data_IF_166862365880
#
_entry.id   IF_166862365880
#
_cell.length_a   1.000
_cell.length_b   1.000
_cell.length_c   1.000
_cell.angle_alpha   90.00
_cell.angle_beta   90.00
_cell.angle_gamma   90.00
#
_symmetry.space_group_name_H-M   'P 1'
#
loop_
_entity.id
_entity.type
_entity.pdbx_description
1 polymer ?
#
# COMPACT_ATOMS: atom_id res chain seq x y z
N UNK A 1 3.12 13.86 -15.20
CA UNK A 1 4.63 12.91 -15.06
C UNK A 1 4.97 12.53 -16.28
N UNK A 2 6.17 13.00 -16.55
CA UNK A 2 6.72 12.37 -17.85
C UNK A 2 8.29 11.83 -18.25
N UNK A 3 8.63 12.06 -16.88
CA UNK A 3 10.16 11.20 -16.92
C UNK A 3 9.85 9.66 -16.82
N UNK A 4 10.99 9.21 -17.81
CA UNK A 4 11.21 7.30 -17.92
C UNK A 4 11.70 6.68 -16.57
N UNK A 5 11.22 5.72 -16.54
CA UNK A 5 11.88 5.20 -15.19
C UNK A 5 13.06 4.92 -15.19
N UNK A 6 14.29 4.86 -14.77
CA UNK A 6 15.62 4.45 -14.28
C UNK A 6 15.94 2.72 -15.24
N UNK A 7 16.63 3.02 -15.37
CA UNK A 7 17.03 1.47 -16.37
C UNK A 7 17.20 0.14 -15.34
N UNK A 8 17.37 0.43 -14.35
CA UNK A 8 17.32 -0.50 -13.40
C UNK A 8 15.74 -1.14 -12.69
N UNK A 9 14.67 -0.04 -12.73
CA UNK A 9 13.76 -0.40 -12.25
C UNK A 9 12.66 -0.63 -13.89
N UNK A 10 13.54 -0.07 -15.09
CA UNK A 10 12.58 -0.84 -16.21
C UNK A 10 13.04 -2.37 -16.86
N UNK A 11 13.33 -2.90 -16.32
CA UNK A 11 14.13 -4.15 -16.32
C UNK A 11 13.08 -4.82 -15.53
N UNK A 12 12.57 -4.41 -14.23
CA UNK A 12 11.64 -5.55 -13.40
C UNK A 12 10.32 -4.93 -14.32
N UNK A 13 10.27 -3.98 -14.49
CA UNK A 13 8.89 -3.52 -15.30
C UNK A 13 8.52 -4.43 -16.40
N UNK A 14 9.47 -4.17 -17.61
CA UNK A 14 9.82 -4.90 -18.19
C UNK A 14 9.21 -7.13 -18.23
N UNK A 15 9.93 -7.00 -17.15
CA UNK A 15 9.61 -8.81 -16.19
C UNK A 15 8.57 -8.68 -15.99
N UNK A 16 8.03 -7.94 -15.10
CA UNK A 16 6.43 -7.82 -14.74
C UNK A 16 5.05 -8.36 -15.60
N UNK A 17 5.47 -7.07 -16.90
CA UNK A 17 4.69 -7.45 -18.24
C UNK A 17 4.25 -8.70 -18.76
N UNK A 18 5.32 -9.74 -18.47
CA UNK A 18 5.05 -11.10 -18.89
C UNK A 18 4.14 -11.97 -17.85
N UNK A 19 3.76 -11.42 -16.50
CA UNK A 19 2.96 -12.13 -15.80
C UNK A 19 1.94 -11.41 -15.30
N UNK A 20 1.76 -9.73 -15.62
CA UNK A 20 0.58 -8.81 -14.88
C UNK A 20 0.82 -7.95 -16.14
N UNK A 21 -0.73 -7.30 -15.58
CA UNK A 21 -1.16 -6.38 -16.60
C UNK A 21 -1.15 -5.14 -16.09
N UNK A 22 -0.64 -4.78 -15.45
CA UNK A 22 -0.43 -3.21 -14.54
C UNK A 22 0.53 -2.43 -15.67
N UNK A 23 -0.31 -0.73 -15.64
CA UNK A 23 0.16 0.30 -16.67
C UNK A 23 1.52 0.79 -16.36
N UNK A 24 2.32 1.70 -17.25
CA UNK A 24 3.15 2.34 -16.98
C UNK A 24 3.14 3.44 -16.11
N UNK A 25 2.03 3.93 -16.15
CA UNK A 25 1.55 4.86 -14.98
C UNK A 25 1.48 4.74 -13.97
N UNK A 26 1.12 3.15 -13.38
CA UNK A 26 1.36 2.92 -11.64
C UNK A 26 2.75 2.97 -11.85
N UNK A 27 3.59 2.54 -12.34
CA UNK A 27 4.80 2.27 -11.87
C UNK A 27 5.56 3.49 -11.67
N UNK A 28 5.48 4.29 -12.20
CA UNK A 28 6.08 5.77 -12.56
C UNK A 28 5.29 6.43 -10.94
N UNK A 29 4.01 6.33 -10.84
CA UNK A 29 3.53 6.62 -9.62
C UNK A 29 4.03 6.16 -8.53
N UNK A 30 4.44 5.20 -8.31
CA UNK A 30 4.95 3.94 -7.12
C UNK A 30 5.73 4.33 -7.14
N UNK A 31 7.07 4.59 -7.94
CA UNK A 31 8.20 5.66 -7.27
C UNK A 31 8.42 6.94 -6.95
N UNK A 32 7.03 7.48 -7.70
CA UNK A 32 6.93 9.21 -7.23
C UNK A 32 6.38 8.93 -5.42
N UNK A 33 5.48 8.42 -5.25
CA UNK A 33 5.10 7.99 -3.95
C UNK A 33 5.61 7.45 -2.90
N UNK A 34 7.21 6.54 -3.30
CA UNK A 34 7.53 5.87 -2.30
C UNK A 34 8.98 6.76 -2.23
N UNK A 35 9.38 7.64 -2.73
CA UNK A 35 10.07 9.09 -2.82
C UNK A 35 9.46 9.94 -1.66
N UNK A 36 8.04 10.07 -1.74
CA UNK A 36 7.13 11.72 -1.51
C UNK A 36 7.38 10.68 0.23
N UNK A 37 6.95 9.72 0.46
CA UNK A 37 7.06 8.92 2.17
C UNK A 37 8.82 8.64 2.40
N UNK A 38 9.49 8.95 2.16
CA UNK A 38 11.25 8.77 2.42
C UNK A 38 11.37 9.74 3.83
N UNK A 39 11.55 8.75 4.57
CA UNK A 39 12.13 9.80 5.99
C UNK A 39 13.60 10.50 5.78
N UNK A 40 13.52 12.35 6.13
CA UNK A 40 14.15 12.81 6.04
C UNK A 40 15.87 12.62 6.27
N UNK A 41 15.76 11.43 7.37
CA UNK A 41 17.00 10.35 7.80
C UNK A 41 17.63 9.91 7.22
N UNK A 42 17.39 9.52 5.92
CA UNK A 42 18.05 8.42 4.73
C UNK A 42 19.12 9.23 4.44
N UNK A 43 20.14 8.34 4.47
CA UNK A 43 21.70 9.47 4.06
C UNK A 43 21.50 9.19 2.66
N UNK A 44 22.05 10.77 1.90
CA UNK A 44 21.77 11.18 0.50
C UNK A 44 22.15 10.01 -0.55
N UNK A 45 23.42 9.31 0.28
CA UNK A 45 23.79 8.10 -0.77
C UNK A 45 23.48 7.22 -0.94
N UNK A 46 22.78 6.32 0.27
CA UNK A 46 21.49 5.57 0.04
C UNK A 46 20.18 5.97 -0.24
N UNK A 47 19.69 6.80 -0.81
CA UNK A 47 18.67 7.47 -1.13
C UNK A 47 18.23 6.11 -2.15
N UNK A 48 18.87 6.51 -3.28
CA UNK A 48 18.62 5.45 -4.54
C UNK A 48 18.24 3.74 -4.37
N UNK A 49 18.93 3.68 -3.57
CA UNK A 49 18.92 1.96 -2.92
C UNK A 49 17.67 1.77 -2.52
N UNK A 50 17.08 2.44 -1.61
CA UNK A 50 15.82 2.82 -0.44
C UNK A 50 15.13 2.89 -1.16
N UNK A 51 15.14 3.70 -2.41
CA UNK A 51 13.87 4.13 -3.08
C UNK A 51 13.65 2.31 -4.16
N UNK A 52 14.81 1.85 -4.60
CA UNK A 52 14.67 0.63 -5.34
C UNK A 52 14.32 -0.36 -5.07
N UNK A 53 14.48 -0.46 -3.13
CA UNK A 53 14.33 -1.55 -2.43
C UNK A 53 12.24 -1.21 -2.24
N UNK A 54 12.04 -0.10 -1.94
CA UNK A 54 10.85 0.82 -1.51
C UNK A 54 9.92 0.26 -3.06
N UNK A 55 10.51 0.43 -4.35
CA UNK A 55 10.00 0.22 -5.30
C UNK A 55 9.35 -1.76 -5.90
N UNK A 56 10.68 -1.98 -5.57
CA UNK A 56 10.09 -3.78 -4.71
C UNK A 56 9.44 -4.60 -4.29
N UNK A 57 9.37 -3.57 -2.80
CA UNK A 57 8.16 -3.95 -2.21
C UNK A 57 6.62 -3.74 -2.50
N UNK A 58 6.75 -2.37 -3.69
CA UNK A 58 5.42 -1.84 -4.28
C UNK A 58 4.99 -3.28 -5.48
N UNK A 59 5.56 -3.66 -6.16
CA UNK A 59 5.71 -4.67 -6.88
C UNK A 59 5.55 -5.55 -6.75
N UNK A 60 6.64 -6.24 -5.48
CA UNK A 60 5.74 -7.08 -4.61
C UNK A 60 3.98 -7.10 -4.54
N UNK A 61 3.84 -6.25 -4.04
CA UNK A 61 2.22 -6.04 -3.58
C UNK A 61 1.10 -6.15 -4.49
N UNK A 62 1.59 -5.55 -6.06
CA UNK A 62 0.87 -5.62 -7.10
C UNK A 62 0.77 -7.03 -7.55
N UNK A 63 1.97 -7.60 -7.37
CA UNK A 63 1.82 -9.17 -7.69
C UNK A 63 0.88 -9.78 -7.12
N UNK A 64 0.60 -10.20 -5.83
CA UNK A 64 0.13 -10.39 -4.96
C UNK A 64 -1.56 -10.24 -5.03
N UNK A 65 -1.67 -8.72 -4.96
CA UNK A 65 -2.73 -8.04 -5.49
C UNK A 65 -3.49 -8.57 -6.33
N UNK A 66 -3.01 -8.88 -7.78
CA UNK A 66 -3.65 -9.01 -9.20
C UNK A 66 -3.86 -10.39 -8.96
N UNK A 67 -3.19 -11.89 -8.25
CA UNK A 67 -3.27 -12.80 -8.23
C UNK A 67 -5.05 -13.06 -7.18
N UNK A 68 -5.18 -12.34 -6.63
CA UNK A 68 -6.18 -11.91 -5.47
C UNK A 68 -7.50 -11.71 -6.55
N UNK A 69 -7.06 -10.29 -7.28
CA UNK A 69 -7.77 -9.73 -8.22
C UNK A 69 -8.48 -10.90 -9.57
N UNK A 70 -7.56 -11.53 -10.30
CA UNK A 70 -7.50 -11.94 -11.67
C UNK A 70 -7.92 -13.64 -11.11
N UNK A 71 -8.70 -13.83 -11.33
CA UNK A 71 -10.10 -15.08 -10.99
C UNK A 71 -9.72 -15.56 -9.83
N UNK A 72 -9.44 -14.17 -8.92
CA UNK A 72 -9.90 -15.01 -6.96
C UNK A 72 -8.95 -16.28 -6.95
N UNK A 73 -8.18 -16.30 -7.20
CA UNK A 73 -6.80 -18.18 -7.11
C UNK A 73 -6.25 -17.89 -5.89
N UNK A 74 -7.19 -18.15 -4.67
CA UNK A 74 -7.16 -17.81 -3.40
C UNK A 74 -5.75 -19.33 -3.37
N UNK A 75 -5.70 -20.10 -3.49
CA UNK A 75 -4.74 -21.41 -3.57
C UNK A 75 -3.58 -20.76 -3.73
N UNK A 76 -2.84 -19.86 -5.04
CA UNK A 76 -1.92 -19.60 -5.30
C UNK A 76 -1.83 -17.92 -4.50
N UNK A 77 -2.92 -17.32 -4.10
CA UNK A 77 -2.60 -16.02 -2.86
C UNK A 77 -1.90 -16.73 -1.52
N UNK A 78 -2.23 -17.36 -0.98
CA UNK A 78 -2.38 -18.26 0.04
C UNK A 78 -0.57 -19.01 0.13
N UNK A 79 -0.27 -19.36 -1.08
CA UNK A 79 0.69 -20.21 -1.42
C UNK A 79 2.18 -19.36 -1.36
N UNK A 80 1.70 -17.86 -2.27
CA UNK A 80 2.28 -16.58 -2.52
C UNK A 80 2.77 -16.07 -0.83
N UNK A 81 1.73 -15.83 0.05
CA UNK A 81 1.82 -15.22 1.60
C UNK A 81 2.99 -16.23 2.17
N UNK A 82 3.26 -17.41 1.91
CA UNK A 82 4.06 -17.90 2.97
C UNK A 82 5.14 -18.09 2.31
N UNK A 83 5.76 -17.02 1.52
CA UNK A 83 6.99 -16.16 1.17
C UNK A 83 7.23 -15.34 2.45
N UNK A 84 6.50 -14.75 3.39
CA UNK A 84 6.87 -14.23 4.73
C UNK A 84 7.37 -15.03 5.79
N UNK A 85 7.10 -16.38 5.73
CA UNK A 85 7.31 -17.70 6.61
C UNK A 85 8.85 -18.25 5.85
N UNK A 86 9.40 -17.76 5.08
CA UNK A 86 10.52 -18.57 4.43
C UNK A 86 10.28 -19.49 3.85
N UNK A 87 9.38 -20.10 3.58
CA UNK A 87 8.40 -20.86 2.54
C UNK A 87 8.50 -20.83 0.46
N UNK A 88 8.85 -21.83 0.41
CA UNK A 88 8.77 -21.43 -0.84
C UNK A 88 7.26 -22.27 -2.11
N UNK A 89 6.64 -21.02 -2.41
CA UNK A 89 5.34 -21.03 -2.73
C UNK A 89 5.66 -22.26 -3.94
N UNK A 90 4.51 -23.42 -3.51
CA UNK A 90 4.68 -24.75 -4.87
C UNK A 90 3.55 -24.05 -6.13
N UNK A 91 3.68 -24.11 -7.17
CA UNK A 91 2.79 -24.03 -8.05
C UNK A 91 1.39 -25.52 -8.67
N UNK A 92 0.44 -25.60 -8.25
CA UNK A 92 -0.97 -26.22 -8.72
C UNK A 92 -1.43 -26.47 -9.88
N UNK A 93 -0.33 -25.60 -10.86
CA UNK A 93 -0.56 -25.52 -12.49
C UNK A 93 0.91 -25.20 -13.27
N UNK A 94 0.82 -25.42 -14.16
CA UNK A 94 1.92 -25.17 -15.27
C UNK A 94 1.68 -23.54 -15.27
N UNK A 95 0.98 -22.68 -15.48
CA UNK A 95 0.33 -21.02 -15.72
C UNK A 95 0.63 -20.67 -14.27
N UNK A 96 0.89 -21.31 -13.29
CA UNK A 96 1.40 -20.29 -12.15
C UNK A 96 2.94 -20.15 -12.04
N UNK A 97 3.40 -21.15 -13.05
CA UNK A 97 4.97 -20.93 -12.26
C UNK A 97 5.41 -19.64 -12.96
N UNK A 98 5.27 -18.85 -13.90
CA UNK A 98 5.83 -17.56 -14.41
C UNK A 98 5.83 -16.95 -12.99
N UNK A 99 4.50 -16.48 -12.38
CA UNK A 99 4.34 -15.98 -11.34
C UNK A 99 4.86 -16.42 -9.86
N UNK A 100 5.13 -17.07 -10.02
CA UNK A 100 5.51 -17.99 -8.79
C UNK A 100 7.27 -17.26 -8.41
N UNK A 101 8.15 -17.68 -9.92
CA UNK A 101 9.08 -17.37 -10.53
C UNK A 101 9.68 -16.11 -10.13
N UNK A 102 8.64 -15.15 -10.77
CA UNK A 102 8.90 -13.93 -10.51
C UNK A 102 8.61 -13.04 -9.37
N UNK A 103 7.30 -13.58 -8.88
CA UNK A 103 7.33 -12.97 -7.08
C UNK A 103 8.37 -13.54 -6.33
N UNK A 104 9.03 -14.37 -6.52
CA UNK A 104 10.04 -15.07 -5.60
C UNK A 104 11.22 -14.46 -5.83
N UNK A 105 11.11 -13.80 -7.42
CA UNK A 105 12.68 -13.39 -7.19
C UNK A 105 12.41 -11.91 -6.91
N UNK A 106 11.48 -11.14 -6.95
CA UNK A 106 11.30 -9.88 -6.59
C UNK A 106 11.12 -9.91 -4.78
N UNK A 107 10.85 -10.97 -4.32
CA UNK A 107 10.79 -11.25 -2.92
C UNK A 107 12.26 -11.26 -2.36
N UNK A 108 13.38 -11.90 -3.25
CA UNK A 108 14.49 -12.59 -2.89
C UNK A 108 15.53 -10.97 -3.30
N UNK A 109 14.86 -10.30 -4.26
CA UNK A 109 15.80 -9.09 -4.21
C UNK A 109 15.29 -7.89 -3.28
N UNK A 110 14.29 -7.88 -2.50
CA UNK A 110 13.83 -7.10 -1.53
C UNK A 110 14.50 -7.23 -0.49
N UNK A 111 15.03 -8.46 -0.05
CA UNK A 111 15.81 -8.73 0.77
C UNK A 111 17.54 -9.02 0.67
N UNK A 112 17.93 -9.67 -0.71
CA UNK A 112 19.60 -8.99 -0.87
C UNK A 112 19.74 -7.48 -0.70
N UNK A 113 19.15 -6.70 -1.19
CA UNK A 113 19.40 -5.48 -1.32
C UNK A 113 19.20 -4.90 -0.26
N UNK A 114 17.88 -4.87 0.95
CA UNK A 114 17.99 -4.64 2.19
C UNK A 114 19.31 -5.50 2.85
N UNK A 115 19.72 -6.28 2.87
CA UNK A 115 21.27 -6.77 3.74
C UNK A 115 22.07 -5.99 3.01
N UNK A 116 22.23 -4.95 2.37
CA UNK A 116 23.63 -4.68 2.16
C UNK A 116 23.02 -2.51 2.98
N UNK A 117 22.13 -2.55 3.72
CA UNK A 117 21.80 -1.01 4.13
C UNK A 117 22.84 -1.60 5.24
N UNK A 118 23.21 -0.23 5.96
CA UNK A 118 24.25 0.16 6.99
C UNK A 118 23.42 -0.49 8.53
N UNK A 119 22.16 -0.28 8.27
CA UNK A 119 21.53 -0.93 9.84
C UNK A 119 20.75 -2.21 9.56
N UNK A 120 20.79 -2.87 8.49
CA UNK A 120 20.10 -3.78 8.46
C UNK A 120 19.63 -4.90 9.72
N UNK A 121 21.19 -5.81 10.29
CA UNK A 121 20.85 -6.17 11.44
C UNK A 121 19.82 -5.02 12.40
N UNK A 122 20.11 -4.33 12.51
CA UNK A 122 18.93 -3.81 13.09
C UNK A 122 17.70 -3.66 13.01
N UNK A 123 17.41 -3.21 12.31
CA UNK A 123 15.90 -3.49 11.67
C UNK A 123 15.15 -4.57 11.20
N UNK A 124 15.90 -5.58 10.54
CA UNK A 124 15.40 -6.51 9.95
C UNK A 124 14.39 -7.32 10.13
N UNK A 125 14.04 -7.35 11.77
CA UNK A 125 12.89 -8.17 12.09
C UNK A 125 11.79 -6.91 11.66
N UNK A 126 12.10 -5.84 12.06
CA UNK A 126 10.96 -4.95 11.87
C UNK A 126 10.38 -4.98 10.58
N UNK A 127 11.60 -4.88 9.33
CA UNK A 127 10.92 -4.94 8.10
C UNK A 127 10.34 -6.25 7.92
N UNK A 128 10.64 -7.40 8.35
CA UNK A 128 10.43 -8.65 8.64
C UNK A 128 8.75 -8.58 8.87
N UNK A 129 8.31 -7.77 10.30
CA UNK A 129 6.97 -7.61 10.78
C UNK A 129 6.50 -7.01 9.50
N UNK A 130 6.75 -6.32 9.12
CA UNK A 130 6.03 -5.04 8.51
C UNK A 130 5.83 -5.47 6.74
N UNK A 131 6.72 -6.58 6.34
CA UNK A 131 5.72 -7.22 5.11
C UNK A 131 5.31 -8.34 5.54
N UNK A 132 5.08 -8.80 6.92
CA UNK A 132 3.96 -9.94 6.98
C UNK A 132 2.23 -9.17 7.42
N UNK A 133 2.57 -7.83 7.76
CA UNK A 133 1.33 -6.71 8.02
C UNK A 133 0.52 -6.40 6.81
N UNK A 134 1.84 -6.49 5.45
CA UNK A 134 1.29 -5.96 3.94
C UNK A 134 0.46 -7.79 3.77
N UNK A 135 0.93 -8.69 3.80
CA UNK A 135 0.52 -9.93 3.98
C UNK A 135 -0.54 -10.23 4.71
N UNK A 136 -1.17 -9.89 6.01
CA UNK A 136 -2.50 -10.02 6.61
C UNK A 136 -3.42 -9.11 5.81
N UNK A 137 -2.81 -7.99 5.23
CA UNK A 137 -4.02 -7.10 4.43
C UNK A 137 -4.87 -7.61 3.85
N UNK A 138 -3.98 -8.10 2.54
CA UNK A 138 -4.63 -9.29 1.62
C UNK A 138 -5.16 -10.33 1.89
N UNK A 139 -4.27 -10.76 2.92
CA UNK A 139 -5.36 -12.20 3.52
C UNK A 139 -6.80 -12.06 4.19
N UNK A 140 -6.74 -10.59 4.74
CA UNK A 140 -7.84 -9.94 5.26
C UNK A 140 -9.08 -9.59 4.16
N UNK A 141 -8.75 -8.80 3.04
CA UNK A 141 -8.91 -8.11 1.66
C UNK A 141 -9.78 -9.44 1.02
N UNK A 142 -9.06 -10.89 0.71
CA UNK A 142 -9.38 -11.88 0.22
C UNK A 142 -10.90 -12.72 1.30
N UNK A 143 -10.33 -12.54 2.40
CA UNK A 143 -11.37 -13.42 2.99
C UNK A 143 -12.68 -12.17 2.96
N UNK A 144 -12.65 -11.03 3.33
CA UNK A 144 -14.30 -10.02 2.93
C UNK A 144 -14.36 -10.50 1.63
N UNK A 145 -13.67 -10.83 0.84
CA UNK A 145 -14.54 -11.03 -0.57
C UNK A 145 -15.05 -12.52 -0.53
N UNK A 146 -14.63 -13.20 0.07
CA UNK A 146 -15.84 -14.70 0.34
C UNK A 146 -16.27 -14.91 1.81
N UNK A 147 -16.61 -13.86 2.49
CA UNK A 147 -17.60 -13.95 3.68
C UNK A 147 -17.77 -12.08 3.70
N UNK A 148 -18.69 -11.66 3.11
CA UNK A 148 -18.83 -9.76 2.54
C UNK A 148 -19.50 -9.76 4.24
N UNK A 149 -19.87 -10.23 4.54
CA UNK A 149 -20.59 -10.36 6.42
C UNK A 149 -19.47 -10.13 7.58
N UNK A 150 -18.35 -10.28 6.94
CA UNK A 150 -16.94 -9.45 7.76
C UNK A 150 -16.89 -8.29 7.29
N UNK A 151 -17.32 -7.54 6.65
CA UNK A 151 -17.30 -5.59 6.27
C UNK A 151 -17.55 -5.60 7.94
N UNK A 152 -16.69 -4.84 8.05
CA UNK A 152 -16.65 -3.83 9.46
C UNK A 152 -15.61 -2.89 9.38
N UNK A 153 -15.66 -1.25 9.96
CA UNK A 153 -15.29 -0.48 9.47
C UNK A 153 -13.81 -0.09 10.22
N UNK A 154 -13.95 -0.64 11.23
CA UNK A 154 -13.17 -1.08 12.56
C UNK A 154 -12.06 -1.98 11.77
N UNK A 155 -12.45 -3.15 11.27
CA UNK A 155 -11.42 -4.24 10.66
C UNK A 155 -10.81 -3.24 9.31
N UNK A 156 -11.64 -2.94 8.08
CA UNK A 156 -11.32 -2.19 7.12
C UNK A 156 -9.87 -1.11 7.76
N UNK A 157 -10.17 -0.57 8.91
CA UNK A 157 -9.07 0.72 9.27
C UNK A 157 -8.10 0.01 9.58
N UNK A 158 -8.07 -0.99 10.76
CA UNK A 158 -6.76 -1.60 11.12
C UNK A 158 -5.84 -2.54 10.26
N UNK A 159 -6.72 -2.95 8.69
CA UNK A 159 -6.08 -4.44 8.57
C UNK A 159 -5.16 -3.44 6.76
N UNK A 160 -6.45 -2.32 6.36
CA UNK A 160 -6.55 -2.05 4.97
C UNK A 160 -5.04 -0.59 4.90
N UNK A 161 -4.49 -0.28 5.90
CA UNK A 161 -4.10 0.95 5.89
C UNK A 161 -2.35 0.72 5.31
N UNK A 162 -1.81 -0.78 5.31
CA UNK A 162 -0.76 -1.40 5.58
C UNK A 162 -0.50 -1.79 4.06
N UNK A 163 -1.72 -1.39 3.25
CA UNK A 163 -1.16 -1.97 1.56
C UNK A 163 -1.16 -0.62 0.89
N UNK A 164 -1.24 0.35 1.63
CA UNK A 164 -0.55 2.10 1.31
C UNK A 164 1.32 1.43 1.85
N UNK A 165 2.02 0.90 2.18
CA UNK A 165 3.17 0.77 1.81
C UNK A 165 4.27 1.64 3.12
N UNK A 166 3.04 2.59 3.83
CA UNK A 166 4.02 3.54 4.57
C UNK A 166 5.25 3.18 5.59
N UNK A 167 4.68 2.33 6.37
CA UNK A 167 4.69 1.86 7.42
C UNK A 167 6.23 1.00 7.11
N UNK A 168 5.74 -0.04 6.04
CA UNK A 168 6.97 -0.88 5.63
C UNK A 168 8.07 0.01 5.18
N UNK A 169 7.53 1.13 3.86
CA UNK A 169 8.89 1.40 3.51
C UNK A 169 9.59 2.62 5.06
N UNK A 170 9.08 2.82 5.79
CA UNK A 170 9.75 3.54 7.25
C UNK A 170 10.80 2.61 7.19
N UNK A 171 10.55 1.25 7.58
CA UNK A 171 11.36 0.02 8.19
C UNK A 171 12.45 0.21 7.06
N UNK A 172 12.43 -0.07 5.91
CA UNK A 172 13.56 0.65 4.71
C UNK A 172 14.47 1.87 5.00
N UNK A 173 13.50 2.62 4.96
CA UNK A 173 14.23 3.87 5.38
C UNK A 173 15.35 4.01 6.58
N UNK A 174 14.54 3.45 7.73
CA UNK A 174 15.41 3.49 9.28
C UNK A 174 17.17 2.36 8.92
N UNK A 175 16.73 1.37 8.07
CA UNK A 175 17.84 0.69 7.57
C UNK A 175 19.42 1.51 7.17
N UNK A 176 18.82 2.26 6.60
CA UNK A 176 19.33 3.78 5.64
C UNK A 176 19.63 5.17 6.40
N UNK A 177 19.26 5.09 7.61
CA UNK A 177 19.27 6.38 8.46
C UNK A 177 19.95 6.59 9.67
N UNK A 178 21.40 6.75 8.85
CA UNK A 178 22.59 6.27 10.66
C UNK A 178 22.35 7.38 11.43
N UNK A 179 21.61 8.57 10.99
CA UNK A 179 21.41 9.58 11.85
C UNK A 179 19.74 9.86 13.33
N UNK A 180 19.24 8.62 12.57
CA UNK A 180 18.35 8.79 13.45
C UNK A 180 18.17 7.97 14.97
N UNK A 181 17.20 8.22 16.02
CA UNK A 181 17.45 8.08 17.36
C UNK A 181 16.44 7.10 17.17
N UNK A 182 17.29 5.67 17.92
CA UNK A 182 16.17 4.45 18.04
C UNK A 182 15.47 4.72 19.41
N UNK A 183 15.47 5.72 20.48
CA UNK A 183 14.70 6.06 21.57
C UNK A 183 13.35 6.46 20.77
N UNK A 184 13.20 7.13 19.47
CA UNK A 184 11.93 7.78 19.00
C UNK A 184 10.93 6.58 18.15
N UNK A 185 11.73 5.27 18.31
CA UNK A 185 10.88 4.63 17.10
C UNK A 185 9.88 4.41 17.67
N UNK A 186 8.86 4.47 18.98
CA UNK A 186 7.49 4.16 19.14
C UNK A 186 7.19 5.41 18.73
N UNK A 187 7.47 6.97 18.54
CA UNK A 187 6.84 7.72 18.44
C UNK A 187 6.57 8.08 16.74
N UNK A 188 7.71 7.56 16.25
CA UNK A 188 7.81 7.34 14.66
C UNK A 188 6.68 6.24 14.13
N UNK A 189 6.79 5.48 15.17
CA UNK A 189 5.39 4.12 14.75
C UNK A 189 3.92 4.67 14.75
N UNK A 190 3.95 5.71 15.73
CA UNK A 190 2.52 6.38 15.79
C UNK A 190 2.23 7.25 14.55
N UNK A 191 3.49 8.31 14.29
CA UNK A 191 3.38 8.66 13.24
C UNK A 191 2.94 8.46 11.70
N UNK A 192 3.99 7.23 11.96
CA UNK A 192 3.40 6.29 10.14
C UNK A 192 2.08 5.86 10.47
N UNK A 193 1.26 4.71 11.28
CA UNK A 193 0.07 4.86 11.19
C UNK A 193 -0.97 5.88 10.72
N UNK A 194 -0.95 7.21 11.63
CA UNK A 194 -1.16 8.34 10.74
C UNK A 194 -1.30 8.45 9.55
N UNK A 195 0.19 8.52 9.05
CA UNK A 195 0.35 8.82 7.65
C UNK A 195 0.03 7.46 6.67
N UNK A 196 -0.05 6.37 6.95
CA UNK A 196 -0.48 5.29 6.60
C UNK A 196 -2.14 5.65 6.12
N UNK A 197 -3.12 5.78 7.52
CA UNK A 197 -4.21 5.74 7.54
C UNK A 197 -4.53 6.58 6.01
N UNK A 198 -3.85 8.45 6.13
CA UNK A 198 -3.64 9.38 5.07
C UNK A 198 -3.60 8.98 3.58
N UNK A 199 -2.50 7.99 3.74
CA UNK A 199 -2.57 7.25 2.01
C UNK A 199 -3.26 6.51 1.75
N UNK A 200 -4.01 5.65 2.50
CA UNK A 200 -5.40 4.97 2.18
C UNK A 200 -6.63 5.67 2.04
N UNK A 201 -6.80 6.67 2.55
CA UNK A 201 -7.40 7.26 2.70
C UNK A 201 -7.90 8.21 1.30
N UNK A 202 -6.63 8.29 0.63
CA UNK A 202 -6.20 9.11 -0.72
C UNK A 202 -6.36 8.14 -1.88
N UNK A 203 -6.24 6.88 -1.35
CA UNK A 203 -6.61 6.00 -2.40
C UNK A 203 -7.88 5.90 -2.80
N UNK A 204 -8.77 5.53 -1.33
CA UNK A 204 -10.20 5.18 -1.32
C UNK A 204 -10.97 6.19 -1.98
N UNK A 205 -11.12 7.61 -1.88
CA UNK A 205 -11.60 8.64 -2.61
C UNK A 205 -10.98 8.91 -3.86
N UNK A 206 -9.63 8.54 -4.19
CA UNK A 206 -9.36 8.37 -5.84
C UNK A 206 -9.71 7.38 -6.71
N UNK A 207 -10.25 5.90 -6.56
CA UNK A 207 -10.31 5.07 -6.58
C UNK A 207 -11.95 4.42 -6.81
N UNK A 208 -12.75 4.92 -5.90
CA UNK A 208 -14.03 4.05 -5.75
C UNK A 208 -14.91 3.99 -7.30
N UNK A 209 -15.05 4.97 -7.44
CA UNK A 209 -15.35 5.09 -8.98
C UNK A 209 -15.34 4.23 -9.83
N UNK A 210 -13.83 3.98 -10.43
CA UNK A 210 -13.31 2.89 -11.34
C UNK A 210 -13.64 1.49 -10.22
N UNK A 211 -13.59 1.19 -9.20
CA UNK A 211 -13.77 0.21 -8.95
C UNK A 211 -15.60 -0.37 -9.02
N UNK A 212 -16.17 0.21 -8.86
CA UNK A 212 -17.82 -0.05 -9.55
C UNK A 212 -17.79 -0.81 -10.65
N UNK A 213 -16.65 -0.11 -11.99
CA UNK A 213 -16.66 -0.62 -13.13
C UNK A 213 -15.91 -2.01 -13.18
N UNK A 214 -15.11 -2.00 -12.13
CA UNK A 214 -14.16 -3.49 -11.83
C UNK A 214 -15.39 -4.16 -11.31
N UNK A 215 -16.21 -4.37 -10.43
CA UNK A 215 -17.20 -4.50 -9.15
C UNK A 215 -16.12 -5.40 -8.03
N UNK A 216 -15.74 -4.62 -7.89
CA UNK A 216 -14.71 -4.26 -7.00
C UNK A 216 -15.54 -3.15 -5.71
N UNK A 217 -15.53 -4.36 -4.64
CA UNK A 217 -16.45 -3.52 -3.73
C UNK A 217 -15.74 -3.62 -2.10
N UNK A 218 -14.59 -3.91 -2.41
CA UNK A 218 -13.74 -3.80 -1.28
C UNK A 218 -13.06 -2.40 0.00
N UNK A 219 -13.34 -1.55 -0.99
CA UNK A 219 -13.02 -0.51 -0.84
C UNK A 219 -14.08 0.14 0.77
N UNK A 220 -13.55 1.02 1.44
CA UNK A 220 -13.88 1.40 2.41
C UNK A 220 -14.89 2.84 2.48
N UNK A 221 -15.28 3.33 0.95
CA UNK A 221 -16.26 3.66 0.78
C UNK A 221 -17.67 3.38 0.69
N UNK A 222 -17.34 1.95 -0.43
CA UNK A 222 -18.46 1.19 -0.02
C UNK A 222 -19.05 0.76 1.58
N UNK A 223 -18.12 0.43 2.19
CA UNK A 223 -18.05 -0.67 3.63
C UNK A 223 -18.74 0.37 4.48
N UNK A 224 -18.34 2.00 4.56
CA UNK A 224 -19.12 3.12 4.98
C UNK A 224 -20.94 3.18 5.02
N UNK A 225 -20.88 3.36 3.44
CA UNK A 225 -21.97 3.47 2.89
C UNK A 225 -23.21 2.20 3.40
N UNK A 226 -22.95 0.93 3.69
CA UNK A 226 -23.62 -0.28 3.71
C UNK A 226 -23.68 -0.01 5.57
N UNK A 227 -22.76 0.44 5.80
CA UNK A 227 -22.46 0.62 7.58
C UNK A 227 -23.63 1.44 8.54
N UNK A 228 -23.91 2.91 7.19
CA UNK A 228 -24.65 3.91 7.41
C UNK A 228 -26.22 3.43 7.08
N UNK A 229 -26.00 1.98 6.24
CA UNK A 229 -27.83 1.64 5.72
C UNK A 229 -27.80 2.66 5.02
N UNK A 230 -27.15 3.46 4.16
CA UNK A 230 -27.58 4.52 3.01
C UNK A 230 -27.35 3.65 1.81
N UNK A 231 -26.32 2.17 1.90
CA UNK A 231 -26.53 0.93 0.77
C UNK A 231 -26.92 -0.08 1.30
N UNK A 232 -27.40 -1.16 0.95
CA UNK A 232 -27.45 -2.40 1.75
C UNK A 232 -26.59 -3.21 0.63
N UNK A 233 -25.64 -4.54 1.48
CA UNK A 233 -25.34 -5.41 0.27
C UNK A 233 -25.93 -6.16 -1.00
N UNK A 234 -26.83 -6.37 -0.87
CA UNK A 234 -27.81 -6.93 -2.16
C UNK A 234 -27.13 -5.48 -3.30
N UNK A 235 -27.33 -4.02 -3.19
CA UNK A 235 -27.14 -2.93 -3.81
C UNK A 235 -25.84 -2.57 -4.39
N UNK A 236 -24.53 -4.10 -4.41
CA UNK A 236 -23.19 -3.86 -4.50
C UNK A 236 -23.84 -4.93 -5.86
N UNK A 237 -24.73 -5.92 -5.41
CA UNK A 237 -24.47 -6.73 -6.64
C UNK A 237 -26.03 -6.22 -8.39
N UNK A 238 -26.11 -4.66 -7.55
CA UNK A 238 -27.49 -4.65 -8.68
C UNK A 238 -26.73 -3.51 -9.84
N UNK A 239 -27.49 -4.00 -11.05
CA UNK A 239 -26.94 -3.26 -12.24
C UNK A 239 -26.98 -1.67 -12.42
N UNK A 240 -27.87 -1.03 -11.18
CA UNK A 240 -27.63 0.68 -11.36
C UNK A 240 -26.95 0.90 -10.70
N UNK A 241 -25.53 0.94 -11.27
CA UNK A 241 -24.42 1.86 -11.31
C UNK A 241 -24.35 3.41 -11.08
N UNK A 242 -25.77 3.80 -11.63
CA UNK A 242 -25.81 5.62 -11.23
C UNK A 242 -26.35 5.50 -9.75
N UNK A 243 -27.04 5.02 -9.68
CA UNK A 243 -27.79 4.56 -8.05
C UNK A 243 -26.41 4.54 -6.61
N UNK A 244 -25.40 3.58 -7.34
CA UNK A 244 -24.53 3.46 -6.19
C UNK A 244 -23.82 4.61 -6.51
N UNK A 245 -23.45 5.13 -7.41
CA UNK A 245 -22.17 6.91 -7.39
C UNK A 245 -23.28 7.94 -6.73
N UNK A 246 -24.74 8.21 -7.01
CA UNK A 246 -25.57 8.97 -6.59
C UNK A 246 -25.89 9.02 -4.89
N UNK A 247 -25.89 7.92 -4.57
CA UNK A 247 -26.22 7.53 -3.14
C UNK A 247 -24.75 7.79 -2.19
N UNK A 248 -23.65 7.21 -2.97
CA UNK A 248 -22.28 7.57 -1.91
C UNK A 248 -22.18 9.15 -1.99
N UNK A 249 -22.20 10.02 -2.94
CA UNK A 249 -21.95 11.38 -3.30
C UNK A 249 -23.04 12.45 -2.21
N UNK A 250 -24.54 11.63 -2.35
CA UNK A 250 -25.58 12.10 -1.42
C UNK A 250 -25.31 12.03 -0.09
N UNK A 251 -24.68 10.77 0.41
CA UNK A 251 -24.17 10.55 2.02
C UNK A 251 -23.12 11.21 2.41
N UNK A 252 -22.09 11.93 1.50
CA UNK A 252 -21.31 12.86 1.61
C UNK A 252 -19.91 12.19 2.00
N UNK A 253 -19.56 10.71 1.63
CA UNK A 253 -18.89 9.66 2.22
C UNK A 253 -17.70 10.22 1.88
N UNK A 254 -17.18 10.89 0.77
CA UNK A 254 -16.30 11.51 0.43
C UNK A 254 -15.56 12.41 1.67
N UNK A 255 -16.61 13.65 1.90
CA UNK A 255 -15.75 15.06 2.74
C UNK A 255 -15.89 14.36 4.31
N UNK A 256 -16.70 13.10 4.28
CA UNK A 256 -16.40 12.70 5.86
C UNK A 256 -14.66 12.06 5.99
N UNK A 257 -14.57 10.93 4.76
CA UNK A 257 -12.82 10.71 4.43
C UNK A 257 -11.78 11.96 4.55
N UNK A 258 -12.15 13.05 3.96
CA UNK A 258 -11.26 13.73 4.25
C UNK A 258 -11.41 14.54 5.46
N UNK A 259 -13.05 14.74 6.40
CA UNK A 259 -12.88 15.12 7.56
C UNK A 259 -11.33 14.21 8.15
N UNK A 260 -11.46 13.00 8.40
CA UNK A 260 -10.36 11.53 8.65
C UNK A 260 -9.31 12.33 8.65
N UNK A 261 -9.06 12.38 7.14
CA UNK A 261 -7.64 12.57 6.81
C UNK A 261 -6.85 13.75 7.68
N UNK A 262 -7.99 14.66 7.29
CA UNK A 262 -7.49 15.85 8.32
C UNK A 262 -6.74 15.90 9.70
N UNK A 263 -7.95 15.09 10.50
CA UNK A 263 -7.57 14.84 11.81
C UNK A 263 -6.03 13.95 11.94
N UNK A 264 -6.00 12.77 11.16
CA UNK A 264 -4.54 12.37 10.90
C UNK A 264 -3.24 13.08 10.95
N UNK A 265 -3.72 13.84 9.66
CA UNK A 265 -2.66 15.30 9.42
C UNK A 265 -2.51 15.86 11.05
N UNK A 266 -3.05 16.21 11.98
CA UNK A 266 -3.30 17.25 13.10
C UNK A 266 -2.33 16.36 14.21
N UNK A 267 -3.25 15.01 14.27
CA UNK A 267 -1.96 14.20 14.98
C UNK A 267 -0.71 13.89 14.62
N UNK A 268 -0.29 14.43 13.50
CA UNK A 268 1.27 13.86 12.99
C UNK A 268 1.85 14.86 14.09
N UNK A 269 1.06 15.95 13.44
CA UNK A 269 1.53 17.45 14.24
C UNK A 269 1.91 17.58 15.52
N UNK A 270 0.73 16.96 16.26
CA UNK A 270 0.92 16.93 17.45
C UNK A 270 1.91 16.25 18.26
N UNK A 271 2.50 15.29 17.01
CA UNK A 271 3.95 14.51 17.40
C UNK A 271 5.03 15.18 17.40
N UNK A 272 5.38 16.20 16.75
CA UNK A 272 6.84 16.96 16.57
C UNK A 272 7.41 16.84 17.84
N UNK A 273 7.11 17.14 19.24
CA UNK A 273 8.13 17.67 20.02
C UNK A 273 8.46 16.33 21.02
N UNK A 274 7.87 15.09 20.03
CA UNK A 274 8.82 13.49 20.46
C UNK A 274 9.47 12.83 19.04
N UNK A 275 9.86 13.92 18.46
CA UNK A 275 10.41 13.34 16.69
C UNK A 275 11.30 14.35 16.41
N UNK A 276 12.42 14.36 17.25
CA UNK A 276 13.40 15.33 16.56
C UNK A 276 14.37 14.87 15.77
N UNK A 277 14.61 14.10 15.46
CA UNK A 277 15.61 13.46 13.95
C UNK A 277 14.90 13.41 12.58
N UNK A 278 13.16 13.27 12.85
CA UNK A 278 12.87 13.58 11.46
C UNK A 278 12.08 14.99 11.05
N UNK A 279 12.30 15.53 9.96
CA UNK A 279 11.73 16.39 9.48
C UNK A 279 10.11 17.03 9.45
N UNK A 280 9.67 17.07 10.71
CA UNK A 280 7.76 16.63 10.63
C UNK A 280 7.07 17.71 9.50
N UNK A 281 8.41 18.81 9.61
CA UNK A 281 6.60 19.78 8.61
C UNK A 281 7.43 19.16 7.18
N UNK A 282 8.24 19.04 6.82
CA UNK A 282 8.66 18.10 5.32
C UNK A 282 8.28 17.16 5.62
N UNK A 283 8.00 16.56 6.02
CA UNK A 283 6.92 14.97 5.72
C UNK A 283 5.63 15.00 6.18
N UNK A 284 5.12 16.56 6.58
CA UNK A 284 3.39 16.15 6.44
C UNK A 284 2.96 17.22 5.09
N UNK A 285 4.14 17.71 4.52
CA UNK A 285 4.20 18.69 3.51
C UNK A 285 4.29 17.73 1.91
N UNK A 286 4.80 16.60 2.21
CA UNK A 286 4.92 15.50 1.14
C UNK A 286 3.40 14.84 0.86
N UNK A 287 3.09 14.31 2.65
CA UNK A 287 1.79 14.04 2.50
C UNK A 287 0.68 14.38 2.12
N UNK A 288 0.47 15.60 1.75
CA UNK A 288 -0.14 16.82 1.54
C UNK A 288 -0.17 16.16 0.28
N UNK A 289 1.32 16.25 -0.27
CA UNK A 289 1.72 16.62 -2.27
C UNK A 289 1.33 14.99 -2.54
N UNK A 290 1.36 13.91 -1.28
CA UNK A 290 0.93 12.45 -2.01
C UNK A 290 -0.85 12.49 -1.99
N UNK A 291 -1.28 13.12 -1.36
CA UNK A 291 -3.07 12.85 -1.64
C UNK A 291 -3.06 13.33 -2.72
N UNK A 292 -2.83 15.12 -2.99
CA UNK A 292 -2.88 15.82 -4.37
C UNK A 292 -2.66 15.08 -5.53
N UNK A 293 -1.71 13.98 -5.32
CA UNK A 293 -1.37 13.17 -6.25
C UNK A 293 -1.75 12.00 -6.59
N UNK A 294 -2.95 11.46 -5.62
CA UNK A 294 -4.53 10.98 -5.58
C UNK A 294 -5.05 11.11 -6.25
N UNK A 295 -5.66 12.73 -6.11
CA UNK A 295 -6.92 13.03 -6.29
C UNK A 295 -6.69 13.33 -8.01
N UNK A 296 -5.51 13.56 -8.09
CA UNK A 296 -5.65 14.36 -9.75
C UNK A 296 -5.16 13.15 -10.39
N UNK A 297 -4.45 11.58 -10.26
CA UNK A 297 -4.57 10.13 -10.62
C UNK A 297 -6.45 9.66 -10.10
N UNK A 298 -7.36 10.68 -10.37
CA UNK A 298 -8.67 9.83 -10.11
C UNK A 298 -9.04 8.94 -11.11
N UNK A 299 -9.32 7.99 -11.33
CA UNK A 299 -9.78 6.82 -12.46
C UNK A 299 -8.53 6.88 -13.30
N UNK A 300 -7.25 6.67 -13.28
CA UNK A 300 -6.14 6.86 -14.23
C UNK A 300 -5.37 5.31 -13.62
N UNK A 301 -5.26 5.37 -12.10
CA UNK A 301 -4.81 3.86 -11.68
C UNK A 301 -5.30 2.53 -12.10
#
# INVERSE_FOLDING_TARGET
>A
MTADLPANIQCWVNEYNHVGQRGLFLWRWCLYAVDLITLSTVEASLRKEVLEIKFLIGMYNCLVDDVADEGHNHALLHSLLKLHQGVIPEPASPDEIPVIQFTSKVWRAIWDRALRLPRFDEFKQLLAFDLKQLGNTIEHADLVYQIPELMSPQEHELYSAHGMMVTISASVDLMASPAFDRRELGALREMLWHAESMARIGNMISTWEREIDANDFSSGVFMEAIWRRALKPSDLSAANRNHLVQTIIECQIEEQFVGRWNRHRESIRALRDRLETIDMDDYVDRLDSLFDSELISHGRK
#
